data_IF_197879592978
#
_entry.id   IF_197879592978
#
_cell.length_a   1.000
_cell.length_b   1.000
_cell.length_c   1.000
_cell.angle_alpha   90.00
_cell.angle_beta   90.00
_cell.angle_gamma   90.00
#
_symmetry.space_group_name_H-M   'P 1'
#
loop_
_entity.id
_entity.type
_entity.pdbx_description
1 polymer ?
#
# COMPACT_ATOMS: atom_id res chain seq x y z
N UNK A 1 -62.38 -30.60 44.03
CA UNK A 1 -62.09 -29.40 42.97
C UNK A 1 -60.66 -29.54 43.39
N UNK A 2 -60.23 -29.65 42.55
CA UNK A 2 -58.37 -29.75 42.70
C UNK A 2 -57.63 -28.35 41.45
N UNK A 3 -57.26 -27.87 41.57
CA UNK A 3 -56.64 -26.54 40.38
C UNK A 3 -55.23 -27.26 40.61
N UNK A 4 -54.68 -27.37 39.58
CA UNK A 4 -53.37 -27.74 38.56
C UNK A 4 -52.72 -26.51 38.18
N UNK A 5 -51.44 -26.37 38.57
CA UNK A 5 -49.97 -25.32 38.53
C UNK A 5 -50.16 -25.65 37.46
N UNK A 6 -50.20 -24.52 35.86
CA UNK A 6 -49.46 -24.03 35.14
C UNK A 6 -48.27 -24.49 35.71
N UNK A 7 -47.23 -24.73 35.40
CA UNK A 7 -45.72 -24.40 35.07
C UNK A 7 -45.45 -24.39 33.87
N UNK A 8 -45.19 -22.77 33.29
CA UNK A 8 -45.21 -22.23 32.04
C UNK A 8 -43.70 -22.04 31.86
N UNK A 9 -42.10 -23.25 31.85
CA UNK A 9 -40.88 -22.97 31.43
C UNK A 9 -40.79 -22.73 29.66
N UNK A 10 -40.88 -21.03 29.38
CA UNK A 10 -40.33 -20.54 28.98
C UNK A 10 -39.31 -20.41 28.33
N UNK A 11 -38.43 -21.65 27.77
CA UNK A 11 -36.93 -21.96 27.54
C UNK A 11 -36.59 -21.11 26.10
N UNK A 12 -36.77 -19.77 25.94
CA UNK A 12 -35.77 -19.36 25.19
C UNK A 12 -34.33 -19.61 24.88
N UNK A 13 -34.43 -20.64 23.94
CA UNK A 13 -33.45 -20.80 22.80
C UNK A 13 -32.95 -20.16 22.44
N UNK A 14 -31.93 -19.48 22.77
CA UNK A 14 -31.45 -18.44 21.90
C UNK A 14 -30.19 -18.99 21.56
N UNK A 15 -30.19 -19.89 20.02
CA UNK A 15 -29.72 -20.66 19.79
C UNK A 15 -28.69 -19.49 18.76
N UNK A 16 -28.17 -18.53 18.82
CA UNK A 16 -27.03 -17.52 18.28
C UNK A 16 -26.52 -18.76 17.19
N UNK A 17 -27.48 -18.55 15.60
CA UNK A 17 -26.85 -19.67 14.67
C UNK A 17 -25.58 -19.62 14.23
N UNK A 18 -25.00 -20.37 15.17
CA UNK A 18 -22.91 -20.52 15.05
C UNK A 18 -23.48 -21.42 13.46
N UNK A 19 -22.97 -19.79 12.53
CA UNK A 19 -22.79 -20.25 11.14
C UNK A 19 -21.62 -21.07 10.65
N UNK A 20 -21.95 -22.25 10.59
CA UNK A 20 -21.43 -23.29 10.39
C UNK A 20 -20.46 -22.87 9.02
N UNK A 21 -18.98 -22.57 9.35
CA UNK A 21 -18.10 -22.63 8.58
C UNK A 21 -17.43 -24.03 7.76
N UNK A 22 -17.53 -23.74 6.42
CA UNK A 22 -16.91 -24.77 5.70
C UNK A 22 -15.30 -24.62 5.55
N UNK A 23 -15.02 -26.22 6.06
CA UNK A 23 -13.44 -26.82 6.09
C UNK A 23 -12.96 -26.21 4.59
N UNK A 24 -11.85 -26.20 4.63
CA UNK A 24 -11.26 -26.08 2.90
C UNK A 24 -10.53 -27.76 3.05
N UNK A 25 -11.03 -28.04 1.59
CA UNK A 25 -11.22 -29.49 1.29
C UNK A 25 -9.85 -30.05 0.71
N UNK A 26 -8.94 -29.08 1.16
CA UNK A 26 -7.41 -29.15 0.71
C UNK A 26 -6.62 -29.97 1.60
N UNK A 27 -5.65 -31.26 1.47
CA UNK A 27 -4.96 -32.06 2.10
C UNK A 27 -3.86 -31.00 2.49
N UNK A 28 -3.12 -31.61 3.31
CA UNK A 28 -2.48 -30.81 4.30
C UNK A 28 -0.94 -30.11 3.65
N UNK A 29 -0.82 -31.50 3.00
CA UNK A 29 0.85 -30.52 1.75
C UNK A 29 0.59 -29.58 0.92
N UNK A 30 -0.77 -29.63 0.22
CA UNK A 30 -1.53 -28.47 -0.40
C UNK A 30 -1.59 -27.24 0.40
N UNK A 31 -2.33 -27.15 1.77
CA UNK A 31 -2.61 -26.51 2.76
C UNK A 31 -1.20 -25.87 3.01
N UNK A 32 -0.01 -26.37 3.41
CA UNK A 32 0.69 -25.68 3.73
C UNK A 32 1.60 -24.64 2.76
N UNK A 33 1.72 -25.41 1.48
CA UNK A 33 1.92 -24.69 0.59
C UNK A 33 1.48 -23.55 -0.07
N UNK A 34 0.08 -23.17 0.15
CA UNK A 34 -0.83 -22.15 0.09
C UNK A 34 -0.66 -21.30 1.05
N UNK A 35 -0.48 -21.66 2.71
CA UNK A 35 0.19 -20.97 3.55
C UNK A 35 1.35 -20.29 3.34
N UNK A 36 2.40 -21.30 2.89
CA UNK A 36 3.76 -20.36 2.40
C UNK A 36 3.34 -19.42 1.46
N UNK A 37 2.93 -19.65 0.39
CA UNK A 37 3.20 -18.73 -0.46
C UNK A 37 1.97 -17.32 -0.48
N UNK A 38 1.06 -17.54 0.37
CA UNK A 38 0.24 -16.54 1.21
C UNK A 38 1.23 -15.60 2.03
N UNK A 39 2.03 -16.32 2.90
CA UNK A 39 2.80 -15.34 3.57
C UNK A 39 3.93 -14.59 3.15
N UNK A 40 4.44 -15.60 1.61
CA UNK A 40 5.42 -14.87 0.95
C UNK A 40 4.95 -13.31 -0.11
N UNK A 41 3.73 -13.45 -0.56
CA UNK A 41 3.17 -12.75 -1.19
C UNK A 41 2.55 -11.50 -0.23
N UNK A 42 1.85 -11.67 0.96
CA UNK A 42 1.55 -10.54 2.08
C UNK A 42 2.98 -9.85 2.42
N UNK A 43 4.09 -10.41 2.71
CA UNK A 43 5.45 -9.71 2.86
C UNK A 43 6.05 -9.35 2.13
N UNK A 44 6.16 -9.70 0.63
CA UNK A 44 5.99 -8.90 -0.52
C UNK A 44 5.63 -7.42 -0.82
N UNK A 45 4.24 -7.49 -0.50
CA UNK A 45 3.31 -6.18 -0.60
C UNK A 45 3.44 -5.40 0.21
N UNK A 46 4.15 -6.06 1.83
CA UNK A 46 4.88 -4.87 2.42
C UNK A 46 6.34 -4.15 2.20
N UNK A 47 7.02 -5.09 2.09
CA UNK A 47 8.39 -4.76 1.10
C UNK A 47 7.82 -3.51 0.11
N UNK A 48 7.20 -3.85 -0.61
CA UNK A 48 6.73 -2.72 -1.99
C UNK A 48 6.33 -1.53 -1.56
N UNK A 49 5.51 -1.72 -0.44
CA UNK A 49 5.10 -0.71 0.47
C UNK A 49 5.68 0.58 0.96
N UNK A 50 6.41 -0.77 1.71
CA UNK A 50 7.89 0.53 2.39
C UNK A 50 9.11 0.85 1.40
N UNK A 51 9.37 0.43 -0.05
CA UNK A 51 10.28 1.29 -0.74
C UNK A 51 9.78 1.83 -1.57
N UNK A 52 9.04 1.92 -1.59
CA UNK A 52 8.01 3.56 -2.56
C UNK A 52 7.98 4.46 -1.29
N UNK A 53 7.58 4.45 0.15
CA UNK A 53 8.35 5.52 0.90
C UNK A 53 9.58 6.13 1.12
N UNK A 54 10.57 5.04 1.43
CA UNK A 54 11.79 5.02 1.33
C UNK A 54 12.28 5.52 -0.05
N UNK A 55 11.47 5.19 -0.95
CA UNK A 55 12.01 6.20 -2.30
C UNK A 55 11.55 7.54 -2.31
N UNK A 56 10.60 7.61 -2.19
CA UNK A 56 10.10 9.28 -2.07
C UNK A 56 11.02 10.17 -1.18
N UNK A 57 10.90 9.97 0.50
CA UNK A 57 11.81 10.42 1.49
C UNK A 57 13.44 10.55 0.57
N UNK A 58 13.91 9.39 0.13
CA UNK A 58 15.40 9.25 -0.25
C UNK A 58 15.20 11.17 -1.37
N UNK A 59 14.04 10.61 -2.31
CA UNK A 59 14.26 11.73 -3.03
C UNK A 59 13.79 13.36 -2.85
N UNK A 60 13.11 13.48 -1.67
CA UNK A 60 13.21 14.84 -1.41
C UNK A 60 14.43 14.98 -0.73
N UNK A 61 15.09 14.12 0.45
CA UNK A 61 16.42 14.22 0.82
C UNK A 61 17.18 14.85 -0.23
N UNK A 62 17.40 13.91 -1.57
CA UNK A 62 18.36 14.11 -2.25
C UNK A 62 17.94 15.97 -3.05
N UNK A 63 16.43 16.16 -3.37
CA UNK A 63 16.33 17.65 -4.04
C UNK A 63 16.61 18.69 -2.66
N UNK A 64 16.70 18.50 -1.31
CA UNK A 64 17.05 19.60 -0.31
C UNK A 64 18.67 19.77 -0.49
N UNK A 65 19.24 18.34 -0.79
CA UNK A 65 20.75 18.53 -0.99
C UNK A 65 20.96 19.34 -2.03
N UNK A 66 20.39 18.83 -3.23
CA UNK A 66 20.63 19.59 -4.64
C UNK A 66 21.23 21.15 -4.11
N UNK A 67 20.00 21.53 -3.66
CA UNK A 67 19.22 23.04 -3.36
C UNK A 67 20.82 23.56 -1.94
N UNK A 68 20.77 23.02 -1.07
CA UNK A 68 21.96 22.96 -0.08
C UNK A 68 23.70 22.97 -0.44
N UNK A 69 24.00 22.25 -1.84
CA UNK A 69 24.91 22.31 -2.14
C UNK A 69 25.44 23.44 -3.53
N UNK A 70 23.90 23.73 -4.10
CA UNK A 70 23.91 25.05 -4.89
C UNK A 70 24.53 26.29 -4.09
N UNK A 71 23.44 26.15 -3.11
CA UNK A 71 24.18 27.72 -2.32
C UNK A 71 25.54 28.01 -1.73
N UNK A 72 25.73 26.46 -0.79
CA UNK A 72 27.35 26.55 -0.51
C UNK A 72 28.13 26.96 -1.31
N UNK A 73 28.09 26.24 -2.45
CA UNK A 73 29.31 26.37 -3.81
C UNK A 73 29.12 27.58 -4.44
N UNK A 74 27.93 28.70 -4.10
CA UNK A 74 27.66 29.88 -4.84
C UNK A 74 27.47 29.32 -6.42
N UNK A 75 26.66 28.63 -6.69
CA UNK A 75 26.63 27.70 -8.10
C UNK A 75 26.07 29.22 -9.20
N UNK A 76 27.59 28.66 -10.21
CA UNK A 76 26.61 29.86 -11.12
C UNK A 76 25.63 29.48 -12.39
N UNK A 77 25.43 30.10 -12.83
CA UNK A 77 24.14 29.74 -14.33
C UNK A 77 24.19 28.76 -14.62
N UNK A 78 25.41 27.88 -15.31
CA UNK A 78 25.86 26.78 -15.96
C UNK A 78 25.47 25.83 -14.87
N UNK A 79 26.30 25.53 -13.59
CA UNK A 79 25.88 24.38 -12.50
C UNK A 79 24.22 24.59 -11.94
N UNK A 80 23.34 25.82 -12.28
CA UNK A 80 22.20 25.57 -11.50
C UNK A 80 21.60 24.87 -12.58
N UNK A 81 21.49 25.20 -13.92
CA UNK A 81 21.07 24.65 -15.37
C UNK A 81 21.09 22.70 -15.17
N UNK A 82 22.71 22.67 -14.84
CA UNK A 82 22.78 20.93 -15.06
C UNK A 82 22.09 20.71 -13.43
N UNK A 83 22.00 21.35 -12.40
CA UNK A 83 21.09 20.71 -11.35
C UNK A 83 19.61 20.94 -11.58
N UNK A 84 19.36 21.77 -12.31
CA UNK A 84 17.93 21.59 -12.80
C UNK A 84 17.59 20.55 -13.35
N UNK A 85 18.31 20.14 -14.64
CA UNK A 85 18.32 19.24 -15.65
C UNK A 85 18.23 17.62 -14.51
N UNK A 86 19.51 17.13 -13.95
CA UNK A 86 19.10 16.04 -13.12
C UNK A 86 18.24 16.44 -12.20
N UNK A 87 17.69 17.27 -11.55
CA UNK A 87 16.45 17.02 -10.95
C UNK A 87 14.65 16.36 -11.55
N UNK A 88 14.88 16.94 -12.93
CA UNK A 88 14.03 16.66 -14.20
C UNK A 88 14.19 15.20 -14.18
N UNK A 89 15.32 14.56 -14.35
CA UNK A 89 15.77 12.98 -15.00
C UNK A 89 15.15 11.90 -13.59
N UNK A 90 15.67 12.79 -12.70
CA UNK A 90 15.27 11.85 -11.00
C UNK A 90 14.06 11.95 -10.72
N UNK A 91 13.10 13.38 -11.11
CA UNK A 91 11.64 13.01 -10.96
C UNK A 91 10.85 12.01 -11.69
N UNK A 92 11.51 11.96 -13.25
CA UNK A 92 11.18 11.17 -14.35
C UNK A 92 11.47 9.61 -13.58
N UNK A 93 12.76 9.56 -13.67
CA UNK A 93 13.20 8.23 -13.04
C UNK A 93 12.52 7.66 -11.87
N UNK A 94 11.89 8.64 -10.84
CA UNK A 94 11.00 8.23 -9.47
C UNK A 94 9.74 7.82 -9.52
N UNK A 95 9.09 8.91 -10.71
CA UNK A 95 7.67 8.47 -10.92
C UNK A 95 7.70 7.02 -11.44
N UNK A 96 8.09 6.89 -12.32
CA UNK A 96 8.44 5.20 -12.89
C UNK A 96 9.03 3.67 -12.41
N UNK A 97 9.50 4.25 -11.60
CA UNK A 97 10.00 3.58 -10.27
C UNK A 97 8.74 2.88 -9.59
N UNK A 98 8.43 4.29 -8.90
CA UNK A 98 6.34 4.18 -8.16
C UNK A 98 5.71 3.67 -8.77
N UNK A 99 5.70 3.95 -10.06
CA UNK A 99 4.73 3.21 -10.98
C UNK A 99 4.80 1.65 -10.99
N UNK A 100 5.46 1.29 -11.26
CA UNK A 100 6.64 -0.47 -11.08
C UNK A 100 6.49 -0.93 -10.24
N UNK A 101 6.79 -0.72 -9.03
CA UNK A 101 6.29 -1.02 -7.73
C UNK A 101 4.66 -1.03 -7.51
N UNK A 102 3.90 -0.26 -7.91
CA UNK A 102 2.35 -0.23 -7.61
C UNK A 102 2.00 -1.33 -8.72
N UNK A 103 2.39 -1.41 -10.31
CA UNK A 103 1.86 -2.87 -10.80
C UNK A 103 2.99 -4.16 -10.08
N UNK A 104 3.62 -4.25 -9.47
CA UNK A 104 4.01 -5.21 -8.67
C UNK A 104 3.44 -5.27 -7.68
N UNK A 105 2.93 -4.82 -6.72
CA UNK A 105 1.78 -5.14 -5.78
C UNK A 105 0.58 -4.67 -5.85
N UNK A 106 -0.07 -4.74 -7.15
CA UNK A 106 -1.33 -5.09 -7.69
C UNK A 106 -1.54 -6.78 -8.04
N UNK A 107 -0.27 -7.09 -8.74
CA UNK A 107 -0.02 -8.32 -9.11
C UNK A 107 0.37 -9.48 -8.22
N UNK A 108 0.89 -8.78 -6.75
CA UNK A 108 1.09 -9.64 -5.60
C UNK A 108 -0.60 -9.86 -4.61
N UNK A 109 -1.14 -8.99 -4.68
CA UNK A 109 -2.38 -8.64 -4.06
C UNK A 109 -3.81 -9.94 -4.81
N UNK A 110 -3.39 -9.75 -6.38
CA UNK A 110 -4.14 -10.80 -7.00
C UNK A 110 -3.51 -12.05 -6.93
N UNK A 111 -2.53 -12.68 -6.61
CA UNK A 111 -2.23 -13.95 -6.03
C UNK A 111 -2.47 -14.55 -4.47
N UNK A 112 -2.85 -13.55 -4.18
CA UNK A 112 -3.18 -13.37 -2.71
C UNK A 112 -4.89 -13.77 -2.51
N UNK A 113 -5.35 -13.13 -3.43
CA UNK A 113 -7.17 -13.06 -3.44
C UNK A 113 -7.36 -14.34 -4.11
N UNK A 114 -6.45 -14.78 -5.06
CA UNK A 114 -6.83 -16.25 -5.51
C UNK A 114 -6.50 -17.44 -4.77
N UNK A 115 -5.28 -17.70 -3.78
CA UNK A 115 -4.93 -17.94 -2.89
C UNK A 115 -6.17 -18.22 -1.50
N UNK A 116 -6.88 -17.43 -1.45
CA UNK A 116 -7.85 -17.00 -0.38
C UNK A 116 -9.09 -17.73 -0.89
N UNK A 117 -9.34 -18.08 -1.95
CA UNK A 117 -10.25 -19.15 -2.58
C UNK A 117 -10.05 -20.00 -2.22
N UNK A 118 -9.31 -20.57 -1.80
CA UNK A 118 -8.88 -22.21 -1.74
C UNK A 118 -9.25 -22.66 -0.46
N UNK A 119 -9.21 -21.02 0.60
CA UNK A 119 -9.40 -21.42 2.24
C UNK A 119 -10.32 -21.32 2.47
N UNK A 120 -10.85 -21.64 3.71
CA UNK A 120 -12.35 -21.70 4.65
C UNK A 120 -13.10 -20.41 4.28
N UNK A 121 -14.35 -20.73 4.58
CA UNK A 121 -15.10 -19.65 4.26
C UNK A 121 -14.76 -18.32 5.31
N UNK A 122 -14.53 -18.93 7.22
CA UNK A 122 -14.11 -17.88 8.10
C UNK A 122 -13.35 -16.97 7.40
N UNK A 123 -12.26 -17.54 6.43
CA UNK A 123 -10.99 -16.33 6.08
C UNK A 123 -11.41 -15.40 5.30
N UNK A 124 -12.63 -15.99 4.03
CA UNK A 124 -12.86 -15.31 2.73
C UNK A 124 -14.48 -14.33 3.87
N UNK A 125 -15.23 -14.68 4.94
CA UNK A 125 -16.01 -13.88 5.43
C UNK A 125 -15.21 -12.55 6.12
N UNK A 126 -14.36 -12.72 7.03
CA UNK A 126 -12.94 -11.90 7.70
C UNK A 126 -12.65 -10.64 6.25
N UNK A 127 -12.29 -11.49 5.32
CA UNK A 127 -11.70 -10.26 4.39
C UNK A 127 -12.63 -9.64 3.49
N UNK A 128 -14.22 -10.05 3.42
CA UNK A 128 -15.01 -9.67 2.95
C UNK A 128 -15.67 -8.23 3.61
N UNK A 129 -15.29 -8.09 4.78
CA UNK A 129 -14.99 -6.86 5.66
C UNK A 129 -14.58 -5.87 5.09
N UNK A 130 -13.43 -6.02 4.76
CA UNK A 130 -12.58 -5.10 3.68
C UNK A 130 -13.19 -4.58 2.13
N UNK A 131 -13.74 -4.07 1.70
CA UNK A 131 -14.21 -3.71 0.49
C UNK A 131 -12.95 -3.85 -0.37
N UNK A 132 -13.18 -4.41 -1.98
CA UNK A 132 -12.13 -4.40 -2.64
C UNK A 132 -11.79 -2.95 -3.58
N UNK A 133 -13.23 -2.38 -3.30
CA UNK A 133 -13.05 -0.70 -4.18
C UNK A 133 -12.51 0.18 -3.14
N UNK A 134 -12.51 -0.38 -1.84
CA UNK A 134 -11.47 0.95 -1.25
C UNK A 134 -10.20 0.59 -0.86
N UNK A 135 -9.73 -0.57 -0.74
CA UNK A 135 -8.61 -1.10 -0.93
C UNK A 135 -8.17 -0.58 -1.91
N UNK A 136 -8.58 -0.43 -3.38
CA UNK A 136 -7.74 0.22 -4.56
C UNK A 136 -8.01 1.87 -4.70
N UNK A 137 -8.70 2.14 -4.39
CA UNK A 137 -9.01 3.68 -3.95
C UNK A 137 -8.00 4.18 -3.08
N UNK A 138 -7.94 3.57 -1.64
CA UNK A 138 -6.76 4.12 -0.79
C UNK A 138 -5.12 4.11 -1.31
N UNK A 139 -5.23 2.81 -2.19
CA UNK A 139 -4.15 2.61 -3.19
C UNK A 139 -3.36 3.82 -4.30
N UNK A 140 -4.40 3.71 -5.17
CA UNK A 140 -4.08 4.66 -5.87
C UNK A 140 -4.02 6.35 -5.59
N UNK A 141 -4.99 6.58 -4.60
CA UNK A 141 -5.14 8.30 -3.80
C UNK A 141 -3.29 7.87 -3.33
N UNK A 142 -2.43 6.98 -2.81
CA UNK A 142 -1.35 7.33 -2.19
C UNK A 142 -0.59 7.49 -3.14
N UNK A 143 -0.72 6.26 -3.96
CA UNK A 143 0.17 6.88 -5.48
C UNK A 143 -0.17 8.31 -5.83
N UNK A 144 -0.86 8.80 -6.16
CA UNK A 144 -0.90 10.11 -6.83
C UNK A 144 -0.06 11.29 -5.63
N UNK A 145 -0.75 10.93 -4.41
CA UNK A 145 0.17 11.61 -3.54
C UNK A 145 1.16 11.65 -3.46
N UNK A 146 1.92 10.65 -3.36
CA UNK A 146 3.34 10.42 -3.60
C UNK A 146 4.11 10.78 -5.27
N UNK A 147 3.45 11.06 -5.97
CA UNK A 147 3.90 11.29 -7.37
C UNK A 147 3.65 13.20 -7.19
N UNK A 148 2.40 13.44 -6.64
CA UNK A 148 2.46 14.88 -6.23
C UNK A 148 3.17 15.66 -5.98
N UNK A 149 3.70 14.75 -4.51
CA UNK A 149 5.05 15.09 -3.66
C UNK A 149 6.22 15.32 -4.09
N UNK A 150 6.35 14.31 -5.26
CA UNK A 150 8.03 14.31 -6.08
C UNK A 150 7.57 15.57 -6.50
N UNK A 151 6.74 15.90 -7.56
CA UNK A 151 6.38 16.74 -8.37
C UNK A 151 6.83 18.03 -7.53
N UNK A 152 5.86 17.97 -6.46
CA UNK A 152 5.85 19.25 -6.03
C UNK A 152 7.35 20.20 -5.41
N UNK A 153 8.17 18.70 -4.76
CA UNK A 153 9.53 18.98 -4.49
C UNK A 153 10.64 19.44 -5.14
N UNK A 154 10.38 18.65 -6.82
CA UNK A 154 11.15 19.07 -7.97
C UNK A 154 10.59 20.68 -8.38
N UNK A 155 9.90 20.68 -8.46
CA UNK A 155 9.26 22.41 -8.97
C UNK A 155 10.07 23.35 -7.62
N UNK A 156 9.98 23.15 -6.31
CA UNK A 156 11.00 24.04 -5.48
C UNK A 156 12.25 24.11 -5.38
N UNK A 157 12.83 23.25 -5.95
CA UNK A 157 14.22 23.14 -6.30
C UNK A 157 14.53 24.02 -7.30
N UNK A 158 13.54 23.92 -8.31
CA UNK A 158 13.75 24.89 -9.96
C UNK A 158 13.75 26.11 -9.33
N UNK A 159 12.66 26.65 -8.18
CA UNK A 159 12.40 27.94 -7.94
C UNK A 159 13.65 28.25 -7.18
N UNK A 160 14.09 27.60 -6.15
CA UNK A 160 15.22 27.86 -5.23
C UNK A 160 16.61 28.13 -6.37
N UNK A 161 16.88 26.96 -7.52
CA UNK A 161 18.11 27.46 -8.11
C UNK A 161 17.94 28.43 -9.40
N UNK A 162 16.58 28.83 -9.39
CA UNK A 162 16.51 29.76 -10.89
C UNK A 162 16.73 31.23 -9.89
N UNK A 163 16.81 31.35 -8.29
CA UNK A 163 16.67 32.10 -7.64
C UNK A 163 18.33 32.32 -7.48
N UNK A 164 18.89 31.28 -7.48
CA UNK A 164 20.64 31.16 -7.34
C UNK A 164 21.05 31.90 -8.69
N UNK A 165 20.60 31.50 -9.56
CA UNK A 165 21.56 31.62 -11.13
C UNK A 165 21.05 33.28 -11.46
N UNK A 166 19.96 33.82 -10.97
CA UNK A 166 19.52 35.16 -11.13
C UNK A 166 19.82 36.01 -10.16
N UNK A 167 19.92 36.72 -9.00
CA UNK A 167 19.93 36.85 -8.13
C UNK A 167 18.78 38.27 -8.16
#
# INVERSE_FOLDING_TARGET
MATKPKTGQDTGDETAGHKAFAMSDLDDKTHAELRMLYAESAEATRFVKNHQWKTVGATLLSFFGMVVIAQMVRADTVMADRLMTITIVLTMAVTFTLIIYQFWMVNELAKLNTIEKSFSSLLRDVRALKSRREGNVHRYTLLVFMIAGVGLGATVVHLALARIAHP
#
